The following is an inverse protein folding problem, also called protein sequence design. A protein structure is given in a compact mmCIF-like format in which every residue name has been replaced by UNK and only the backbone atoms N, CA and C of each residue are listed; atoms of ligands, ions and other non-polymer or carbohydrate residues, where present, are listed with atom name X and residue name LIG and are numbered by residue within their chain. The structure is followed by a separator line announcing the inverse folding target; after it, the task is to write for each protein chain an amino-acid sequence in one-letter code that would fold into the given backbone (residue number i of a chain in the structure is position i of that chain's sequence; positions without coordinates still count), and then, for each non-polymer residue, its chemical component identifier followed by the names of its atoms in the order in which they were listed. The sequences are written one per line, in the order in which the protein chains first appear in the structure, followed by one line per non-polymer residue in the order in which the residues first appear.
data_IF_943902098734
#
_entry.id   IF_943902098734
#
_cell.length_a   1.000
_cell.length_b   1.000
_cell.length_c   1.000
_cell.angle_alpha   90.00
_cell.angle_beta   90.00
_cell.angle_gamma   90.00
#
_symmetry.space_group_name_H-M   'P 1'
#
loop_
_entity.id
_entity.type
_entity.pdbx_description
1 polymer ?
#
# COMPACT_ATOMS: atom_id res chain seq x y z
N UNK A 1 8.05 -21.21 -7.81
CA UNK A 1 7.43 -20.94 -6.95
C UNK A 1 7.21 -19.35 -5.82
N UNK A 2 8.98 -18.96 -6.08
CA UNK A 2 8.94 -17.33 -5.80
C UNK A 2 7.88 -16.68 -6.97
N UNK A 3 8.03 -16.93 -8.16
CA UNK A 3 7.68 -15.43 -8.98
C UNK A 3 6.11 -14.90 -8.72
N UNK A 4 5.39 -15.31 -7.84
CA UNK A 4 3.84 -15.31 -7.16
C UNK A 4 4.10 -13.69 -6.92
N UNK A 5 5.38 -13.50 -6.44
CA UNK A 5 5.65 -12.21 -5.53
C UNK A 5 6.38 -10.90 -5.95
N UNK A 6 6.81 -11.43 -7.36
CA UNK A 6 7.54 -10.47 -7.97
C UNK A 6 6.51 -10.08 -9.04
N UNK A 7 6.71 -8.14 -9.96
CA UNK A 7 6.04 -7.55 -10.52
C UNK A 7 6.39 -8.32 -12.07
N UNK A 8 5.19 -8.10 -12.64
CA UNK A 8 5.89 -8.79 -13.95
C UNK A 8 6.26 -6.96 -15.10
N UNK A 9 6.73 -6.93 -16.01
CA UNK A 9 7.29 -5.99 -16.70
C UNK A 9 6.10 -5.23 -17.09
N UNK A 10 6.13 -3.82 -17.17
CA UNK A 10 4.77 -2.82 -17.65
C UNK A 10 5.47 -0.99 -17.75
N UNK A 11 5.22 -0.93 -18.68
CA UNK A 11 5.41 0.36 -19.44
C UNK A 11 4.42 1.57 -18.30
N UNK A 12 3.40 1.26 -17.16
CA UNK A 12 3.28 2.25 -16.62
C UNK A 12 3.30 2.25 -15.82
N UNK A 13 3.24 3.74 -15.09
CA UNK A 13 3.71 4.67 -14.17
C UNK A 13 3.60 3.93 -12.90
N UNK A 14 3.74 3.74 -11.61
CA UNK A 14 3.18 2.62 -10.65
C UNK A 14 3.40 4.03 -9.25
N UNK A 15 2.23 4.07 -8.91
CA UNK A 15 2.31 5.06 -8.06
C UNK A 15 1.66 4.30 -6.69
N UNK A 16 2.44 4.54 -5.65
CA UNK A 16 1.84 3.65 -4.23
C UNK A 16 0.95 4.29 -3.30
N UNK A 17 0.23 3.88 -2.70
CA UNK A 17 -1.02 4.80 -1.24
C UNK A 17 -0.08 4.03 -0.16
N UNK A 18 0.33 4.63 0.73
CA UNK A 18 1.39 4.15 1.74
C UNK A 18 1.14 5.03 2.93
N UNK A 19 1.27 3.88 4.02
CA UNK A 19 1.08 4.77 5.28
C UNK A 19 -0.03 3.66 6.43
N UNK A 20 -0.07 4.61 7.40
CA UNK A 20 -0.98 3.36 8.94
C UNK A 20 -2.11 3.46 8.00
N UNK A 21 -2.99 2.18 9.24
CA UNK A 21 -4.26 2.19 9.06
C UNK A 21 -5.18 3.50 9.73
N UNK A 22 -6.27 3.49 8.25
CA UNK A 22 -7.27 4.62 8.66
C UNK A 22 -6.94 6.19 8.32
N UNK A 23 -6.14 6.03 7.20
CA UNK A 23 -5.22 7.16 7.02
C UNK A 23 -5.91 7.51 5.63
N UNK A 24 -7.16 7.24 4.66
CA UNK A 24 -7.53 7.38 3.34
C UNK A 24 -7.34 7.13 2.26
N UNK A 25 -6.08 6.15 2.70
CA UNK A 25 -5.94 5.41 1.15
C UNK A 25 -6.45 4.99 0.18
N UNK A 26 -7.60 4.12 0.27
CA UNK A 26 -8.02 3.46 -0.23
C UNK A 26 -9.34 4.44 -0.89
N UNK A 27 -9.35 6.01 -0.41
CA UNK A 27 -10.55 6.48 -0.93
C UNK A 27 -9.79 7.53 -2.16
N UNK A 28 -8.46 8.20 -1.63
CA UNK A 28 -7.73 8.38 -2.43
C UNK A 28 -7.15 7.59 -3.84
N UNK A 29 -6.96 6.29 -3.80
CA UNK A 29 -6.56 5.76 -5.01
C UNK A 29 -8.30 5.70 -5.78
N UNK A 30 -8.81 5.65 -5.35
CA UNK A 30 -10.45 5.53 -6.11
C UNK A 30 -10.36 6.84 -6.62
N UNK A 31 -10.00 7.66 -6.17
CA UNK A 31 -10.22 9.01 -6.38
C UNK A 31 -9.47 9.60 -8.16
N UNK A 32 -7.81 9.05 -7.70
CA UNK A 32 -6.77 9.37 -8.59
C UNK A 32 -7.05 8.52 -9.47
N UNK A 33 -7.32 6.98 -9.45
CA UNK A 33 -7.87 5.90 -10.79
C UNK A 33 -8.63 6.78 -11.98
N UNK A 34 -10.14 7.48 -11.08
CA UNK A 34 -11.31 8.05 -11.89
C UNK A 34 -10.66 9.28 -12.08
N UNK A 35 -9.74 10.13 -11.59
CA UNK A 35 -9.14 11.17 -12.38
C UNK A 35 -8.43 10.88 -13.28
N UNK A 36 -7.39 9.88 -13.21
CA UNK A 36 -6.83 9.40 -14.68
C UNK A 36 -7.63 8.67 -15.61
N UNK A 37 -8.63 8.48 -15.63
CA UNK A 37 -9.04 7.31 -16.20
C UNK A 37 -8.22 6.15 -16.10
N UNK A 38 -8.00 5.84 -15.08
CA UNK A 38 -7.79 4.51 -15.30
C UNK A 38 -8.05 3.35 -14.08
N UNK A 39 -7.28 2.35 -13.71
CA UNK A 39 -7.66 1.26 -12.64
C UNK A 39 -6.63 1.78 -10.98
N UNK A 40 -7.24 1.22 -10.13
CA UNK A 40 -6.25 0.95 -9.19
C UNK A 40 -6.29 -0.52 -8.57
N UNK A 41 -5.22 -1.14 -7.74
CA UNK A 41 -5.19 -1.85 -7.23
C UNK A 41 -5.47 -1.68 -5.80
N UNK A 42 -6.69 -2.71 -5.18
CA UNK A 42 -7.28 -2.08 -3.91
C UNK A 42 -6.29 -3.34 -2.65
N UNK A 43 -6.84 -2.87 -1.72
CA UNK A 43 -6.25 -3.78 -0.21
C UNK A 43 -6.52 -4.91 -0.50
N UNK A 44 -5.45 -6.04 -0.35
CA UNK A 44 -5.69 -7.15 -0.87
C UNK A 44 -5.62 -8.03 0.89
N UNK A 45 -5.07 -7.42 1.47
CA UNK A 45 -5.31 -7.54 3.00
C UNK A 45 -7.04 -7.50 3.43
N UNK A 46 -7.53 -6.63 3.36
CA UNK A 46 -8.74 -6.11 3.45
C UNK A 46 -9.90 -7.29 3.23
N UNK A 47 -9.85 -7.82 2.00
CA UNK A 47 -10.21 -9.09 0.80
C UNK A 47 -10.37 -9.91 1.76
N UNK A 48 -8.56 -10.52 1.93
CA UNK A 48 -8.61 -11.71 2.87
C UNK A 48 -8.70 -12.11 3.80
N UNK A 49 -8.84 -10.70 5.02
CA UNK A 49 -8.70 -11.12 5.86
C UNK A 49 -10.15 -10.77 6.48
N UNK A 50 -11.14 -10.25 5.71
CA UNK A 50 -12.55 -9.98 5.66
C UNK A 50 -13.38 -11.82 5.64
N UNK A 51 -12.76 -11.97 4.28
CA UNK A 51 -12.94 -13.82 4.42
C UNK A 51 -12.87 -14.64 5.79
N UNK A 52 -11.39 -14.17 5.56
CA UNK A 52 -10.90 -15.16 7.22
C UNK A 52 -11.63 -15.06 8.08
N UNK A 53 -12.04 -13.93 8.59
CA UNK A 53 -13.30 -13.76 9.62
C UNK A 53 -14.52 -13.67 9.56
N UNK A 54 -15.10 -13.87 8.23
CA UNK A 54 -16.17 -14.66 7.88
C UNK A 54 -16.34 -16.00 8.52
N UNK A 55 -15.55 -16.84 7.94
CA UNK A 55 -15.17 -17.98 7.78
C UNK A 55 -14.34 -18.90 9.14
N UNK A 56 -13.53 -18.20 9.58
CA UNK A 56 -13.02 -18.93 10.90
C UNK A 56 -13.41 -18.03 12.29
N UNK A 57 -14.21 -16.86 12.40
CA UNK A 57 -13.64 -15.83 13.35
C UNK A 57 -12.00 -15.95 13.79
N UNK A 58 -11.47 -15.39 13.37
CA UNK A 58 -10.12 -14.98 12.98
C UNK A 58 -9.21 -13.85 12.74
N UNK A 59 -8.70 -12.87 13.43
CA UNK A 59 -7.55 -11.90 12.75
C UNK A 59 -6.63 -12.56 12.19
N UNK A 60 -6.27 -11.67 11.71
CA UNK A 60 -4.40 -11.63 10.95
C UNK A 60 -3.49 -12.78 11.70
N UNK A 61 -3.12 -13.59 11.31
CA UNK A 61 -2.02 -14.36 11.75
C UNK A 61 -0.69 -14.04 10.83
N UNK A 62 0.64 -14.57 11.02
CA UNK A 62 1.84 -14.45 10.46
C UNK A 62 2.02 -15.50 9.47
N UNK A 63 1.25 -16.83 9.59
CA UNK A 63 1.02 -16.92 7.95
C UNK A 63 0.30 -16.84 6.70
N UNK A 64 -0.54 -15.80 7.33
CA UNK A 64 -1.42 -14.97 6.81
C UNK A 64 -0.63 -13.68 5.34
N UNK A 65 0.87 -13.63 6.43
CA UNK A 65 1.13 -12.24 4.99
C UNK A 65 1.38 -12.84 4.01
N UNK A 66 2.28 -14.12 3.61
CA UNK A 66 2.76 -14.78 2.52
C UNK A 66 1.39 -14.79 1.51
N UNK A 67 0.21 -15.13 1.82
CA UNK A 67 -0.83 -15.43 0.98
C UNK A 67 -1.67 -13.50 0.35
N UNK A 68 -1.17 -12.84 1.77
CA UNK A 68 -1.74 -11.51 1.78
C UNK A 68 -0.48 -11.06 0.35
N UNK A 69 0.63 -11.27 0.16
CA UNK A 69 1.48 -10.28 -0.47
C UNK A 69 1.14 -11.16 -1.89
N UNK A 70 1.23 -12.90 -1.74
CA UNK A 70 0.84 -13.08 -3.04
C UNK A 70 -0.08 -12.82 -3.91
N UNK A 71 -1.50 -12.24 -2.94
CA UNK A 71 -2.58 -12.05 -3.60
C UNK A 71 -2.33 -10.56 -3.81
N UNK A 72 -1.39 -9.40 -3.26
CA UNK A 72 -1.64 -8.26 -3.90
C UNK A 72 -0.79 -7.95 -4.92
N UNK A 73 0.51 -8.76 -5.23
CA UNK A 73 0.88 -9.12 -6.51
C UNK A 73 0.81 -9.38 -7.27
N UNK A 74 -0.64 -10.85 -7.33
CA UNK A 74 -1.29 -11.49 -8.12
C UNK A 74 -2.36 -10.08 -8.89
N UNK A 75 -2.73 -9.17 -7.98
CA UNK A 75 -3.70 -8.09 -8.06
C UNK A 75 -3.09 -6.82 -9.26
N UNK A 76 -1.91 -6.90 -8.46
CA UNK A 76 -0.56 -5.69 -9.05
C UNK A 76 -1.17 -6.09 -10.64
N UNK A 77 0.03 -7.26 -10.48
CA UNK A 77 0.31 -7.66 -12.08
C UNK A 77 -1.24 -7.76 -13.34
N UNK A 78 -2.02 -7.79 -12.78
CA UNK A 78 -3.00 -8.09 -13.61
C UNK A 78 -3.55 -6.70 -13.83
N UNK A 79 -3.78 -5.56 -13.33
CA UNK A 79 -4.21 -4.10 -13.21
C UNK A 79 -3.59 -3.44 -14.03
N UNK A 80 -2.33 -3.73 -13.98
CA UNK A 80 -1.12 -3.46 -14.30
C UNK A 80 -0.68 -3.64 -15.89
N UNK A 81 -1.37 -4.82 -16.60
CA UNK A 81 -1.99 -4.58 -18.32
C UNK A 81 -3.31 -4.09 -18.82
N UNK A 82 -4.53 -3.72 -17.14
CA UNK A 82 -4.96 -2.83 -18.18
C UNK A 82 -5.21 -1.20 -17.64
N UNK A 83 -3.83 -1.11 -16.77
CA UNK A 83 -3.98 0.60 -16.72
C UNK A 83 -3.10 1.40 -17.73
N UNK A 84 -3.92 2.62 -18.32
CA UNK A 84 -3.03 3.38 -18.67
C UNK A 84 -1.76 3.67 -18.34
N UNK A 85 -1.44 5.05 -18.52
CA UNK A 85 -0.14 5.59 -18.27
C UNK A 85 0.33 5.59 -16.80
N UNK A 86 -0.49 5.52 -15.99
CA UNK A 86 -0.38 5.19 -14.66
C UNK A 86 -1.30 4.30 -14.01
N UNK A 87 -0.83 3.22 -13.02
CA UNK A 87 -1.46 2.49 -11.96
C UNK A 87 -0.99 2.84 -10.97
N UNK A 88 -2.51 3.11 -10.40
CA UNK A 88 -2.57 3.36 -8.32
C UNK A 88 -2.83 2.14 -7.53
N UNK A 89 -2.00 2.04 -6.99
CA UNK A 89 -1.66 0.60 -5.77
C UNK A 89 -2.25 1.16 -4.32
N UNK A 90 -2.91 0.48 -3.82
CA UNK A 90 -3.44 0.42 -2.69
C UNK A 90 -3.09 -1.06 -2.26
N UNK A 91 -2.30 -1.53 -1.14
CA UNK A 91 -0.53 -0.91 -0.92
C UNK A 91 0.15 -1.76 -1.82
N UNK A 92 1.30 -1.58 -1.09
CA UNK A 92 2.52 -3.00 -2.08
C UNK A 92 2.90 -4.22 -1.07
N UNK A 93 4.12 -4.33 -1.28
CA UNK A 93 4.58 -5.59 -0.64
C UNK A 93 5.50 -4.81 0.69
N UNK A 94 6.16 -4.10 0.20
CA UNK A 94 6.71 -3.14 1.88
C UNK A 94 5.75 -2.77 2.49
N UNK A 95 4.36 -2.40 2.09
CA UNK A 95 3.10 -1.69 3.81
C UNK A 95 3.60 -3.30 4.33
N UNK A 96 3.16 -4.51 3.19
CA UNK A 96 2.53 -5.87 4.38
C UNK A 96 3.96 -5.64 5.24
N UNK A 97 5.16 -6.03 4.47
CA UNK A 97 6.67 -5.97 5.72
C UNK A 97 6.91 -5.48 6.72
N UNK A 98 6.19 -4.24 6.33
CA UNK A 98 6.68 -2.99 7.86
C UNK A 98 5.14 -3.30 8.40
N UNK A 99 3.90 -3.74 8.29
CA UNK A 99 3.11 -4.52 9.39
C UNK A 99 3.58 -5.67 10.09
N UNK A 100 4.23 -6.69 9.08
CA UNK A 100 5.05 -7.90 9.36
C UNK A 100 6.27 -7.21 10.94
N UNK A 101 7.29 -6.56 10.75
CA UNK A 101 8.26 -6.76 11.36
C UNK A 101 7.06 -5.59 12.71
N UNK A 102 6.52 -4.81 12.36
CA UNK A 102 5.91 -3.69 13.65
C UNK A 102 5.07 -4.91 14.38
N UNK A 103 4.12 -5.71 14.18
CA UNK A 103 3.17 -6.64 14.71
C UNK A 103 3.85 -7.72 15.37
N UNK A 104 5.22 -8.65 14.53
CA UNK A 104 5.27 -10.14 14.57
C UNK A 104 7.24 -9.66 15.16
N UNK A 105 7.45 -8.68 16.19
CA UNK A 105 8.52 -8.92 16.59
C UNK A 105 9.64 -9.02 15.83
N UNK A 106 9.90 -8.32 14.57
CA UNK A 106 11.46 -8.33 13.75
C UNK A 106 11.35 -9.69 12.66
N UNK A 107 10.17 -10.45 13.22
CA UNK A 107 10.01 -11.49 11.77
C UNK A 107 9.71 -11.24 10.69
N UNK A 108 10.38 -11.12 9.28
CA UNK A 108 9.53 -11.18 8.00
C UNK A 108 10.32 -12.23 7.43
N UNK A 109 9.25 -12.94 6.74
CA UNK A 109 9.44 -13.75 5.41
C UNK A 109 10.78 -13.43 4.45
N UNK A 110 11.37 -14.28 4.62
CA UNK A 110 12.70 -13.54 3.52
C UNK A 110 12.00 -13.13 2.51
N UNK A 111 11.22 -14.27 1.73
CA UNK A 111 10.65 -14.35 0.38
C UNK A 111 10.04 -13.15 0.28
N UNK A 112 8.86 -12.27 1.52
CA UNK A 112 8.24 -11.04 1.44
C UNK A 112 9.27 -9.83 1.66
N UNK A 113 10.00 -9.88 2.22
CA UNK A 113 11.54 -9.07 2.58
C UNK A 113 12.23 -9.30 1.16
N UNK A 114 12.74 -9.73 0.56
CA UNK A 114 12.90 -9.85 -1.10
C UNK A 114 12.49 -9.12 -1.76
N UNK A 115 11.15 -9.33 -1.91
CA UNK A 115 10.51 -8.74 -3.05
C UNK A 115 9.72 -7.32 -2.95
N UNK A 116 9.48 -7.08 -1.49
CA UNK A 116 9.19 -5.76 -1.16
C UNK A 116 10.49 -5.14 -1.25
N UNK A 117 11.15 -5.11 -1.58
CA UNK A 117 12.52 -4.42 -2.05
C UNK A 117 13.21 -4.86 -3.20
N UNK A 118 12.72 -5.94 -3.96
CA UNK A 118 12.88 -5.75 -5.16
C UNK A 118 11.73 -5.22 -6.63
N UNK A 119 10.74 -5.08 -6.26
CA UNK A 119 9.54 -4.55 -6.91
C UNK A 119 10.11 -3.16 -6.88
N UNK A 120 9.88 -2.69 -7.31
CA UNK A 120 9.58 -0.73 -8.05
C UNK A 120 8.59 -0.47 -8.16
N UNK A 121 8.68 1.14 -7.78
CA UNK A 121 7.62 1.97 -8.37
C UNK A 121 8.06 2.99 -8.29
N UNK A 122 7.59 4.04 -9.11
CA UNK A 122 8.40 5.42 -8.96
C UNK A 122 7.89 6.87 -8.04
N UNK A 123 6.66 6.32 -7.16
CA UNK A 123 6.55 6.98 -6.61
C UNK A 123 5.56 6.44 -5.16
N UNK A 124 6.13 7.12 -3.92
CA UNK A 124 4.62 6.51 -2.90
C UNK A 124 3.99 8.12 -2.42
N UNK A 125 3.00 7.66 -1.95
CA UNK A 125 1.90 8.81 -1.00
C UNK A 125 2.24 7.98 0.49
N UNK A 126 2.89 8.96 1.06
CA UNK A 126 2.70 8.86 2.51
C UNK A 126 1.94 9.52 3.43
N UNK A 127 0.22 8.43 3.19
CA UNK A 127 -0.41 9.65 3.83
C UNK A 127 -0.68 9.79 5.56
N UNK A 128 -0.60 10.96 5.94
CA UNK A 128 -0.66 11.30 7.44
C UNK A 128 -1.30 10.92 8.22
N UNK A 129 -1.80 11.28 9.22
CA UNK A 129 -2.47 10.71 10.40
C UNK A 129 -3.92 11.88 10.52
N UNK A 130 -3.33 12.74 9.90
CA UNK A 130 -4.85 14.30 10.38
C UNK A 130 -5.70 13.51 9.78
N UNK A 131 -6.87 12.56 9.62
CA UNK A 131 -7.90 12.82 9.32
C UNK A 131 -8.32 11.72 11.02
N UNK A 132 -9.77 12.05 11.20
CA UNK A 132 -10.39 11.42 11.96
C UNK A 132 -10.45 9.67 12.06
N UNK A 133 -10.33 9.09 13.15
CA UNK A 133 -10.00 7.86 13.25
C UNK A 133 -11.15 7.29 12.79
N UNK A 134 -11.02 6.09 12.26
CA UNK A 134 -12.61 5.23 12.21
C UNK A 134 -11.59 3.98 12.48
N UNK A 135 -12.68 3.10 13.25
CA UNK A 135 -12.20 1.81 14.18
C UNK A 135 -11.76 1.23 13.00
N UNK A 136 -11.03 0.14 12.97
CA UNK A 136 -10.52 -1.09 12.30
C UNK A 136 -10.71 -2.17 12.98
N UNK A 137 -11.82 -2.68 12.95
CA UNK A 137 -12.50 -4.35 13.80
C UNK A 137 -11.58 -4.87 13.70
N UNK A 138 -9.97 -5.07 12.57
CA UNK A 138 -9.15 -6.19 12.30
C UNK A 138 -8.08 -6.50 12.63
N UNK A 139 -7.16 -5.38 13.06
CA UNK A 139 -5.74 -4.88 13.05
C UNK A 139 -5.28 -3.69 14.28
N UNK A 140 -5.83 -3.66 14.45
CA UNK A 140 -5.75 -1.97 15.57
C UNK A 140 -5.16 -1.68 16.60
N UNK A 141 -3.97 -0.91 16.61
CA UNK A 141 -3.51 -0.08 18.39
C UNK A 141 -4.17 1.33 18.15
N UNK A 142 -5.27 1.63 18.43
CA UNK A 142 -5.20 3.12 17.94
C UNK A 142 -4.34 4.20 18.79
N UNK A 143 -3.30 3.82 20.08
CA UNK A 143 -2.81 4.65 20.52
C UNK A 143 -1.37 5.18 20.49
N UNK A 144 -1.01 4.32 19.20
CA UNK A 144 -0.01 4.25 18.08
C UNK A 144 0.22 5.03 17.17
N UNK A 145 -0.56 5.32 16.66
CA UNK A 145 -0.40 5.98 15.17
C UNK A 145 0.20 6.80 14.89
N UNK A 146 1.43 7.84 15.65
CA UNK A 146 2.22 8.50 15.10
C UNK A 146 3.31 7.76 15.71
N UNK A 147 3.33 6.52 16.22
CA UNK A 147 5.12 5.85 15.97
C UNK A 147 4.61 4.99 14.54
N UNK A 148 3.61 4.52 14.15
CA UNK A 148 3.23 3.61 13.14
C UNK A 148 3.17 4.52 11.80
N UNK A 149 3.20 5.64 11.94
CA UNK A 149 3.14 6.76 11.23
C UNK A 149 5.00 7.05 10.86
N UNK A 150 5.41 7.15 11.75
CA UNK A 150 7.41 7.11 11.99
C UNK A 150 7.80 5.91 11.07
N UNK A 151 7.52 4.35 11.60
CA UNK A 151 8.00 3.41 11.25
C UNK A 151 7.82 3.46 9.73
N UNK A 152 6.38 4.01 9.39
CA UNK A 152 5.97 3.73 7.63
C UNK A 152 7.20 4.45 6.94
N UNK A 153 7.02 6.08 7.67
CA UNK A 153 8.69 6.83 7.20
C UNK A 153 10.16 6.53 7.41
N UNK A 154 10.27 5.98 8.24
CA UNK A 154 11.75 5.70 8.07
C UNK A 154 12.00 4.55 7.78
N UNK A 155 11.07 3.60 6.81
CA UNK A 155 11.40 2.72 6.18
C UNK A 155 11.43 2.90 4.81
N UNK A 156 10.61 4.17 4.52
CA UNK A 156 10.64 4.60 2.97
C UNK A 156 11.98 5.27 3.06
N UNK A 157 12.72 5.89 4.00
CA UNK A 157 14.07 6.67 4.30
C UNK A 157 14.89 5.30 4.25
N UNK A 158 14.52 4.78 5.05
CA UNK A 158 15.70 3.18 4.98
C UNK A 158 16.54 2.43 3.87
N UNK A 159 15.32 2.57 2.74
CA UNK A 159 14.61 2.24 0.93
C UNK A 159 15.08 3.16 0.04
N UNK A 160 15.35 3.90 0.54
CA UNK A 160 15.71 5.23 -0.45
C UNK A 160 14.42 5.44 -1.22
N UNK A 161 13.01 5.38 -0.47
CA UNK A 161 12.05 5.29 -1.70
C UNK A 161 11.90 6.89 -1.89
N UNK A 162 11.31 6.72 -3.30
CA UNK A 162 11.09 8.43 -3.50
C UNK A 162 9.30 8.50 -2.88
N UNK A 163 9.31 9.43 -1.96
CA UNK A 163 8.07 9.78 -1.37
C UNK A 163 7.63 11.52 -1.33
N UNK A 164 6.34 11.69 -1.10
CA UNK A 164 5.71 12.84 -0.81
C UNK A 164 4.74 12.37 0.53
N UNK A 165 4.91 13.17 1.12
CA UNK A 165 3.65 12.93 2.66
C UNK A 165 2.26 13.96 2.35
N UNK A 166 1.63 13.11 2.59
CA UNK A 166 -0.02 13.59 2.11
C UNK A 166 -0.77 14.18 3.16
N UNK A 167 -0.58 15.23 3.27
CA UNK A 167 -1.17 15.81 4.90
C UNK A 167 -2.84 16.69 4.85
N UNK A 168 -3.49 16.94 5.56
CA UNK A 168 -4.94 18.12 5.12
C UNK A 168 -6.57 17.56 4.72
N UNK A 169 -7.20 17.90 4.17
CA UNK A 169 -8.66 17.11 3.65
C UNK A 169 -8.27 16.23 2.51
N UNK A 170 -9.34 15.90 2.25
CA UNK A 170 -9.41 14.84 0.57
C UNK A 170 -8.96 15.79 -0.58
N UNK A 171 -9.45 16.85 -0.12
CA UNK A 171 -9.24 17.88 -2.04
C UNK A 171 -8.06 18.52 -1.81
N UNK A 172 -7.06 18.40 -1.05
CA UNK A 172 -5.98 19.11 -0.50
C UNK A 172 -4.90 17.94 -1.31
N UNK A 173 -5.04 16.59 -0.26
CA UNK A 173 -4.40 15.77 -0.63
C UNK A 173 -4.15 14.81 -1.86
N UNK A 174 -5.53 14.90 -2.80
CA UNK A 174 -5.97 14.81 -4.33
C UNK A 174 -4.93 15.67 -5.06
N UNK A 175 -5.31 17.16 -4.52
CA UNK A 175 -4.77 17.92 -5.78
C UNK A 175 -2.97 17.98 -5.61
N UNK A 176 -2.37 17.78 -4.45
CA UNK A 176 -1.37 17.08 -4.13
C UNK A 176 -0.61 16.28 -4.62
N UNK A 177 -1.22 15.08 -4.78
CA UNK A 177 -1.05 13.73 -5.07
C UNK A 177 -1.37 13.99 -6.89
N UNK A 178 -2.09 14.31 -7.42
CA UNK A 178 -2.09 15.09 -8.74
C UNK A 178 -1.12 15.88 -9.16
N UNK A 179 -0.35 16.89 -8.81
CA UNK A 179 0.39 17.46 -9.39
C UNK A 179 1.21 16.73 -9.87
N UNK A 180 2.40 16.13 -8.27
CA UNK A 180 3.45 15.23 -8.04
C UNK A 180 3.08 13.88 -9.63
N UNK A 181 2.03 13.40 -9.69
CA UNK A 181 1.98 12.10 -10.77
C UNK A 181 1.73 12.97 -11.83
N UNK A 182 1.33 14.54 -12.39
CA UNK A 182 1.39 15.21 -13.74
C UNK A 182 3.11 15.41 -13.79
N UNK A 183 4.01 15.22 -12.89
CA UNK A 183 5.12 16.05 -12.80
C UNK A 183 5.84 14.66 -13.64
N UNK A 184 5.57 13.64 -13.11
CA UNK A 184 6.17 12.06 -13.66
C UNK A 184 5.60 11.84 -15.12
N UNK A 185 4.18 12.41 -15.22
CA UNK A 185 3.32 11.90 -16.84
C UNK A 185 4.34 12.74 -17.86
N UNK A 186 4.96 13.94 -17.24
CA UNK A 186 5.54 14.81 -18.46
C UNK A 186 6.86 14.44 -18.57
N UNK A 187 7.51 14.09 -18.36
CA UNK A 187 9.24 13.27 -18.48
C UNK A 187 9.43 12.51 -19.23
#
# INVERSE_FOLDING_TARGET
MEEKFKQEPSDVIKIVLFGPESTGKTTLSGQLARYYNSVWVPEYAREYLQDKWNEEKKTCEPKDLLPIAAGQMKLENKLAKKANKVLICDTDLLETKVYSEAYYIGHCDPVLDKYALKNKYDLYFLTYIDVPWEEDDLRDKPLEREKMFQYFKDTLDRYNRKYIILRGDKATRLKTAIEHINTLLNQ
#
